data_IF_597610932228
#
_entry.id   IF_597610932228
#
_cell.length_a   1.000
_cell.length_b   1.000
_cell.length_c   1.000
_cell.angle_alpha   90.00
_cell.angle_beta   90.00
_cell.angle_gamma   90.00
#
_symmetry.space_group_name_H-M   'P 1'
#
loop_
_entity.id
_entity.type
_entity.pdbx_description
1 polymer ?
#
# COMPACT_ATOMS: atom_id res chain seq x y z
N UNK A 1 -30.41 -12.09 3.42
CA UNK A 1 -29.42 -11.49 3.48
C UNK A 1 -29.19 -10.01 3.65
N UNK A 2 -30.05 -9.36 3.92
CA UNK A 2 -30.04 -7.98 3.40
C UNK A 2 -29.98 -6.96 4.62
N UNK A 3 -30.00 -7.86 5.95
CA UNK A 3 -30.33 -6.82 6.99
C UNK A 3 -28.85 -7.10 7.70
N UNK A 4 -28.16 -5.63 8.29
CA UNK A 4 -27.62 -4.74 8.49
C UNK A 4 -26.91 -5.50 9.99
N UNK A 5 -25.39 -5.41 9.75
CA UNK A 5 -24.97 -6.59 10.67
C UNK A 5 -24.77 -5.42 12.01
N UNK A 6 -25.20 -5.69 13.16
CA UNK A 6 -25.22 -4.49 14.47
C UNK A 6 -24.01 -4.76 14.81
N UNK A 7 -23.12 -5.68 14.78
CA UNK A 7 -21.69 -5.50 15.04
C UNK A 7 -20.98 -4.33 14.01
N UNK A 8 -20.78 -4.21 12.94
CA UNK A 8 -20.24 -3.35 11.99
C UNK A 8 -20.28 -2.10 11.93
N UNK A 9 -19.43 -1.38 11.47
CA UNK A 9 -19.84 0.40 11.47
C UNK A 9 -20.42 0.49 10.23
N UNK A 10 -21.22 1.42 10.35
CA UNK A 10 -21.51 2.24 8.85
C UNK A 10 -21.45 1.55 7.48
N UNK A 11 -20.03 2.31 7.46
CA UNK A 11 -18.83 1.83 6.30
C UNK A 11 -18.54 0.80 6.10
N UNK A 12 -18.75 -0.10 7.07
CA UNK A 12 -18.36 -1.84 6.77
C UNK A 12 -19.49 -2.47 6.39
N UNK A 13 -20.49 -1.90 6.50
CA UNK A 13 -21.36 -2.79 5.85
C UNK A 13 -21.94 -3.29 4.75
N UNK A 14 -20.59 -2.77 3.64
CA UNK A 14 -20.55 -2.95 1.95
C UNK A 14 -19.96 -3.77 2.02
N UNK A 15 -18.97 -4.53 2.57
CA UNK A 15 -17.56 -5.22 2.81
C UNK A 15 -17.59 -6.73 3.92
N UNK A 16 -18.81 -6.83 4.32
CA UNK A 16 -19.37 -7.82 4.88
C UNK A 16 -18.56 -9.18 4.78
N UNK A 17 -18.58 -9.70 3.71
CA UNK A 17 -17.77 -10.78 3.23
C UNK A 17 -16.97 -10.60 1.69
N UNK A 18 -15.61 -11.41 1.40
CA UNK A 18 -15.35 -10.98 0.32
C UNK A 18 -15.87 -11.98 -0.76
N UNK A 19 -16.28 -11.95 -2.25
CA UNK A 19 -16.30 -12.75 -2.93
C UNK A 19 -15.21 -14.13 -2.79
N UNK A 20 -13.83 -13.55 -2.60
CA UNK A 20 -12.96 -15.21 -2.63
C UNK A 20 -13.49 -15.96 -1.53
N UNK A 21 -14.12 -15.15 -0.83
CA UNK A 21 -14.36 -16.23 0.56
C UNK A 21 -15.61 -16.86 0.58
N UNK A 22 -16.59 -16.12 -0.59
CA UNK A 22 -17.78 -16.62 -0.64
C UNK A 22 -17.57 -17.88 -1.88
N UNK A 23 -16.97 -17.46 -2.90
CA UNK A 23 -16.71 -18.41 -3.79
C UNK A 23 -15.73 -19.66 -3.62
N UNK A 24 -14.96 -19.83 -2.65
CA UNK A 24 -14.13 -20.49 -2.14
C UNK A 24 -14.79 -21.81 -1.08
N UNK A 25 -15.70 -21.12 -0.74
CA UNK A 25 -16.84 -22.02 0.19
C UNK A 25 -17.93 -22.72 -0.38
N UNK A 26 -18.19 -22.00 -1.97
CA UNK A 26 -18.98 -22.74 -2.79
C UNK A 26 -18.64 -23.90 -3.50
N UNK A 27 -17.01 -23.54 -3.80
CA UNK A 27 -16.38 -24.76 -4.55
C UNK A 27 -15.80 -25.81 -3.53
N UNK A 28 -16.36 -25.61 -2.08
CA UNK A 28 -16.13 -27.21 -1.41
C UNK A 28 -17.37 -27.42 -1.31
N UNK A 29 -18.50 -26.89 -1.55
CA UNK A 29 -19.47 -27.33 -1.12
C UNK A 29 -20.30 -28.12 -1.76
N UNK A 30 -19.93 -27.71 -3.62
CA UNK A 30 -19.86 -28.34 -4.41
C UNK A 30 -19.25 -29.33 -4.96
N UNK A 31 -17.93 -29.33 -4.62
CA UNK A 31 -16.83 -30.09 -4.81
C UNK A 31 -16.57 -29.60 -6.36
N UNK A 32 -16.73 -28.41 -6.53
CA UNK A 32 -15.71 -27.81 -7.73
C UNK A 32 -14.69 -27.65 -7.75
N UNK A 33 -13.35 -27.54 -9.11
CA UNK A 33 -12.41 -27.01 -9.30
C UNK A 33 -12.22 -25.54 -8.69
N UNK A 34 -11.97 -24.82 -7.44
CA UNK A 34 -11.28 -23.56 -7.80
C UNK A 34 -10.76 -23.09 -8.49
N UNK A 35 -11.08 -22.42 -9.52
CA UNK A 35 -10.27 -20.98 -10.30
C UNK A 35 -10.13 -19.64 -10.02
N UNK A 36 -10.85 -19.79 -9.15
CA UNK A 36 -10.67 -18.25 -8.47
C UNK A 36 -10.10 -18.06 -7.78
N UNK A 37 -9.45 -19.07 -6.67
CA UNK A 37 -8.33 -18.38 -5.64
C UNK A 37 -7.43 -18.15 -6.10
N UNK A 38 -6.76 -16.84 -5.99
CA UNK A 38 -5.31 -16.88 -6.33
C UNK A 38 -3.91 -17.13 -5.17
N UNK A 39 -3.97 -18.32 -4.93
CA UNK A 39 -2.79 -18.88 -3.88
C UNK A 39 -2.61 -20.26 -5.37
N UNK A 40 -1.09 -20.56 -5.00
CA UNK A 40 -0.70 -21.87 -5.91
C UNK A 40 -1.12 -23.04 -4.95
N UNK A 41 -1.20 -24.07 -5.69
CA UNK A 41 -2.07 -25.51 -4.74
C UNK A 41 -0.68 -26.61 -4.49
N UNK A 42 0.50 -25.72 -4.96
CA UNK A 42 1.56 -26.42 -4.65
C UNK A 42 2.61 -25.46 -3.15
N UNK A 43 3.35 -26.21 -2.25
CA UNK A 43 4.39 -25.73 -1.77
C UNK A 43 5.58 -24.97 -2.11
N UNK A 44 5.81 -23.93 -1.11
CA UNK A 44 6.55 -23.08 -1.82
C UNK A 44 8.24 -23.88 -1.58
N UNK A 45 9.61 -22.86 -1.90
CA UNK A 45 10.57 -23.81 -1.87
C UNK A 45 11.24 -24.04 -0.70
N UNK A 46 11.75 -25.36 -0.52
CA UNK A 46 12.00 -26.33 0.46
C UNK A 46 13.10 -26.12 1.67
N UNK A 47 13.70 -24.64 1.10
CA UNK A 47 15.48 -24.27 2.09
C UNK A 47 14.77 -23.19 2.63
N UNK A 48 13.21 -22.48 2.14
CA UNK A 48 12.65 -21.34 3.00
C UNK A 48 11.77 -22.01 4.40
N UNK A 49 11.25 -22.99 3.65
CA UNK A 49 11.01 -23.93 5.04
C UNK A 49 11.86 -24.51 5.98
N UNK A 50 12.90 -24.74 5.73
CA UNK A 50 13.99 -25.24 6.06
C UNK A 50 14.85 -24.25 6.95
N UNK A 51 14.58 -22.85 6.78
CA UNK A 51 15.33 -22.14 7.36
C UNK A 51 14.20 -21.70 7.99
N UNK A 52 13.02 -21.41 8.24
CA UNK A 52 12.09 -21.21 9.21
C UNK A 52 11.96 -22.19 10.20
N UNK A 53 12.46 -23.30 10.33
CA UNK A 53 12.33 -24.40 10.78
C UNK A 53 13.75 -24.85 11.94
N UNK A 54 14.73 -23.54 11.19
CA UNK A 54 15.89 -23.46 11.83
C UNK A 54 15.52 -22.65 12.95
N UNK A 55 14.79 -21.15 12.20
CA UNK A 55 14.89 -20.39 13.34
C UNK A 55 13.66 -20.76 14.48
N UNK A 56 13.11 -21.27 14.13
CA UNK A 56 12.12 -21.83 15.24
C UNK A 56 12.77 -22.38 16.61
N UNK A 57 13.49 -23.36 16.40
CA UNK A 57 14.59 -24.31 16.75
C UNK A 57 16.11 -23.25 17.47
N UNK A 58 16.40 -22.38 17.11
CA UNK A 58 16.97 -21.32 17.42
C UNK A 58 16.81 -20.87 18.68
N UNK A 59 15.41 -20.69 18.71
CA UNK A 59 15.12 -19.54 19.74
C UNK A 59 14.48 -18.15 19.35
N UNK A 60 14.29 -17.67 17.78
CA UNK A 60 13.97 -16.25 17.11
C UNK A 60 12.27 -16.56 17.24
N UNK A 61 12.09 -16.15 18.46
CA UNK A 61 10.61 -16.46 18.79
C UNK A 61 9.67 -15.67 19.53
N UNK A 62 10.95 -14.44 19.47
CA UNK A 62 10.00 -13.32 20.21
C UNK A 62 9.68 -12.05 19.05
N UNK A 63 9.02 -11.28 19.72
CA UNK A 63 8.61 -9.89 18.72
C UNK A 63 10.37 -9.62 18.10
N UNK A 64 10.03 -9.56 16.82
CA UNK A 64 10.97 -9.06 16.08
C UNK A 64 11.03 -7.19 16.34
N UNK A 65 12.66 -6.61 15.12
CA UNK A 65 12.14 -5.20 15.66
C UNK A 65 10.91 -4.53 14.76
N UNK A 66 10.42 -3.31 15.46
CA UNK A 66 9.50 -2.99 14.48
C UNK A 66 9.32 -3.05 13.41
N UNK A 67 10.38 -2.21 12.86
CA UNK A 67 10.48 -2.18 11.32
C UNK A 67 10.59 -3.20 10.22
N UNK A 68 10.81 -4.40 10.92
CA UNK A 68 11.12 -6.03 10.82
C UNK A 68 12.63 -6.17 11.39
N UNK A 69 13.16 -7.41 10.59
CA UNK A 69 14.53 -7.90 11.39
C UNK A 69 15.39 -6.75 10.24
N UNK A 70 16.18 -6.64 10.74
CA UNK A 70 17.63 -6.04 9.96
C UNK A 70 18.05 -6.97 8.21
N UNK A 71 18.36 -8.15 8.55
CA UNK A 71 18.83 -8.69 7.61
C UNK A 71 17.60 -8.67 6.58
N UNK A 72 16.18 -8.81 7.11
CA UNK A 72 15.13 -9.19 5.67
C UNK A 72 15.12 -7.89 5.18
N UNK A 73 15.53 -6.74 5.97
CA UNK A 73 15.81 -5.21 5.33
C UNK A 73 16.58 -5.21 4.26
N UNK A 74 17.35 -5.30 4.74
CA UNK A 74 18.38 -5.60 3.40
C UNK A 74 18.60 -5.96 2.43
N UNK A 75 17.87 -7.27 2.81
CA UNK A 75 17.35 -8.60 1.80
C UNK A 75 16.64 -8.02 0.68
N UNK A 76 15.40 -7.05 1.11
CA UNK A 76 14.31 -6.33 0.22
C UNK A 76 15.13 -5.31 -0.64
N UNK A 77 15.80 -4.44 -0.31
CA UNK A 77 16.42 -3.40 -0.54
C UNK A 77 17.48 -3.79 -1.74
N UNK A 78 17.88 -5.05 -1.37
CA UNK A 78 18.96 -5.69 -2.63
C UNK A 78 18.15 -6.32 -3.37
N UNK A 79 17.02 -7.05 -3.17
CA UNK A 79 16.27 -7.29 -4.42
C UNK A 79 15.64 -6.20 -5.27
N UNK A 80 15.57 -4.83 -4.81
CA UNK A 80 15.08 -3.88 -5.52
C UNK A 80 15.60 -3.43 -6.59
N UNK A 81 17.26 -3.43 -5.86
CA UNK A 81 18.67 -3.24 -6.75
C UNK A 81 18.74 -4.73 -7.80
N UNK A 82 18.70 -5.60 -7.64
CA UNK A 82 19.17 -6.83 -8.34
C UNK A 82 18.41 -6.95 -9.48
N UNK A 83 16.35 -6.76 -9.32
CA UNK A 83 15.25 -6.96 -10.23
C UNK A 83 14.78 -5.53 -11.12
N UNK A 84 14.97 -4.54 -10.43
CA UNK A 84 14.26 -3.50 -10.41
C UNK A 84 15.73 -2.08 -10.77
N UNK A 85 16.78 -2.69 -10.27
CA UNK A 85 17.36 -1.60 -10.46
C UNK A 85 17.45 -0.10 -9.81
N UNK A 86 16.76 -0.74 -8.43
CA UNK A 86 16.16 0.62 -7.52
C UNK A 86 16.78 0.70 -6.27
N UNK A 87 17.70 1.67 -5.84
CA UNK A 87 18.64 2.14 -5.18
C UNK A 87 17.38 2.50 -3.61
N UNK A 88 16.95 1.63 -2.84
CA UNK A 88 16.41 1.76 -1.74
C UNK A 88 17.20 1.41 -0.28
N UNK A 89 16.97 2.86 0.71
CA UNK A 89 17.86 2.47 2.00
C UNK A 89 16.93 1.53 3.05
N UNK A 90 17.61 0.71 2.84
CA UNK A 90 16.67 -0.48 4.43
C UNK A 90 16.29 0.19 5.13
N UNK A 91 17.08 1.34 5.41
CA UNK A 91 16.07 2.12 6.76
C UNK A 91 14.40 2.30 6.42
N UNK A 92 13.97 2.73 5.18
CA UNK A 92 13.34 2.82 4.19
C UNK A 92 12.13 1.83 4.03
N UNK A 93 12.60 0.57 4.14
CA UNK A 93 11.66 -0.61 4.59
C UNK A 93 11.16 -0.75 5.38
N UNK A 94 10.14 -1.27 5.28
CA UNK A 94 9.00 -2.08 6.77
C UNK A 94 8.74 -2.84 6.14
N UNK A 95 8.70 -3.89 7.00
CA UNK A 95 8.56 -5.36 7.05
C UNK A 95 6.71 -5.28 7.50
N UNK A 96 5.71 -6.14 6.52
CA UNK A 96 4.17 -6.39 7.10
C UNK A 96 3.86 -7.80 7.34
N UNK A 97 2.70 -8.04 7.81
CA UNK A 97 2.07 -9.17 7.72
C UNK A 97 1.23 -9.16 6.15
N UNK A 98 2.30 -9.66 5.28
CA UNK A 98 2.17 -9.76 4.04
C UNK A 98 1.16 -8.08 3.62
N UNK A 99 1.15 -8.04 1.95
CA UNK A 99 1.25 -6.81 1.44
C UNK A 99 -0.64 -6.31 1.81
N UNK A 100 -1.07 -7.39 2.30
CA UNK A 100 -2.89 -6.77 2.96
C UNK A 100 -2.49 -5.68 3.93
N UNK A 101 -1.49 -5.52 5.16
CA UNK A 101 -0.88 -5.14 5.90
C UNK A 101 -0.35 -3.75 5.43
N UNK A 102 0.33 -4.23 4.48
CA UNK A 102 0.97 -3.20 4.34
C UNK A 102 0.29 -1.72 3.43
N UNK A 103 -0.86 -2.59 2.60
CA UNK A 103 -2.26 -1.42 1.88
C UNK A 103 -2.55 -0.75 2.68
N UNK A 104 -3.30 -1.40 4.26
CA UNK A 104 -4.02 -1.17 5.16
C UNK A 104 -3.30 0.32 5.97
N UNK A 105 -2.29 -0.17 6.54
CA UNK A 105 -1.24 0.44 6.84
C UNK A 105 -1.36 1.97 6.53
N UNK A 106 -0.61 2.01 4.91
CA UNK A 106 -0.40 3.14 3.93
C UNK A 106 -1.91 3.71 3.86
N UNK A 107 -2.89 3.12 3.65
CA UNK A 107 -3.96 4.11 3.33
C UNK A 107 -4.42 4.74 4.52
N UNK A 108 -4.54 3.88 5.70
CA UNK A 108 -4.73 4.34 6.82
C UNK A 108 -4.07 5.69 7.17
N UNK A 109 -2.66 5.56 7.23
CA UNK A 109 -2.05 6.89 7.79
C UNK A 109 -1.53 7.71 6.73
N UNK A 110 -2.24 7.61 5.52
CA UNK A 110 -2.30 8.41 4.06
C UNK A 110 -3.42 8.96 4.19
N UNK A 111 -4.71 8.82 4.63
CA UNK A 111 -5.60 9.29 3.69
C UNK A 111 -6.69 9.96 4.99
N UNK A 112 -7.41 10.76 4.96
CA UNK A 112 -7.93 11.47 5.74
C UNK A 112 -9.63 11.67 5.60
N UNK A 113 -10.62 11.87 6.28
CA UNK A 113 -11.77 11.28 5.50
C UNK A 113 -12.30 12.73 4.98
N UNK A 114 -12.82 12.64 3.97
CA UNK A 114 -13.69 12.68 2.52
C UNK A 114 -11.90 13.41 1.89
N UNK A 115 -10.58 12.73 1.82
CA UNK A 115 -10.02 12.79 0.58
C UNK A 115 -10.30 11.88 -0.31
N UNK A 116 -10.02 12.27 -1.49
CA UNK A 116 -10.01 11.35 -2.72
C UNK A 116 -9.31 10.48 -3.17
N UNK A 117 -9.16 9.14 -2.66
CA UNK A 117 -8.04 7.94 -3.28
C UNK A 117 -8.77 7.08 -5.14
N UNK A 118 -7.74 7.07 -5.85
CA UNK A 118 -8.04 6.97 -7.33
C UNK A 118 -7.64 5.31 -7.46
N UNK A 119 -8.74 4.91 -7.65
CA UNK A 119 -7.97 3.21 -8.45
C UNK A 119 -8.62 3.04 -9.64
N UNK A 120 -7.77 1.97 -10.01
CA UNK A 120 -7.90 1.70 -11.21
C UNK A 120 -8.60 0.50 -11.67
N UNK A 121 -10.05 0.21 -12.09
CA UNK A 121 -11.56 -0.78 -12.64
C UNK A 121 -10.47 -1.93 -13.22
N UNK A 122 -10.76 -3.06 -13.21
CA UNK A 122 -11.06 -3.39 -12.13
C UNK A 122 -9.75 -3.71 -11.04
N UNK A 123 -10.24 -3.60 -10.07
CA UNK A 123 -9.01 -3.29 -8.55
C UNK A 123 -9.28 -4.46 -7.84
N UNK A 124 -8.05 -4.53 -6.87
CA UNK A 124 -8.57 -5.54 -5.44
C UNK A 124 -9.17 -5.59 -4.78
N UNK A 125 -10.49 -5.91 -4.46
CA UNK A 125 -11.31 -5.86 -3.73
C UNK A 125 -10.95 -4.97 -2.07
N UNK A 126 -9.71 -5.09 -1.61
CA UNK A 126 -9.70 -4.49 -0.32
C UNK A 126 -9.03 -3.60 -0.42
N UNK A 127 -8.81 -2.68 -1.91
CA UNK A 127 -8.24 -1.12 -1.60
C UNK A 127 -10.12 -0.15 -1.34
N UNK A 128 -10.90 -0.90 -1.82
CA UNK A 128 -12.15 -0.32 -1.45
C UNK A 128 -12.53 -0.36 -0.30
N UNK A 129 -12.94 -1.52 0.76
CA UNK A 129 -12.90 -1.58 1.69
C UNK A 129 -11.73 -0.89 2.94
N UNK A 130 -10.73 -0.43 2.46
CA UNK A 130 -9.36 -0.06 3.34
C UNK A 130 -10.35 1.70 3.01
N UNK A 131 -10.10 2.38 2.09
CA UNK A 131 -10.48 3.28 2.13
C UNK A 131 -11.62 3.66 2.44
N UNK A 132 -12.51 2.75 2.33
CA UNK A 132 -14.18 3.59 3.39
C UNK A 132 -13.72 3.26 4.82
N UNK A 133 -13.02 2.44 5.17
CA UNK A 133 -13.07 2.23 6.37
C UNK A 133 -11.60 3.67 7.09
N UNK A 134 -11.24 4.47 6.19
CA UNK A 134 -10.47 5.32 6.40
C UNK A 134 -11.59 6.71 6.36
N UNK A 135 -12.60 6.58 5.91
CA UNK A 135 -13.44 7.73 5.79
C UNK A 135 -12.89 8.41 4.14
N UNK A 136 -12.39 7.64 3.33
CA UNK A 136 -11.70 8.37 2.24
C UNK A 136 -12.80 7.92 1.17
N UNK A 137 -13.09 9.20 0.07
CA UNK A 137 -13.91 8.54 -1.01
C UNK A 137 -13.27 8.49 -2.11
N UNK A 138 -13.73 6.99 -2.62
CA UNK A 138 -12.97 6.06 -3.39
C UNK A 138 -13.31 6.75 -4.91
N UNK A 139 -12.41 6.87 -6.21
CA UNK A 139 -12.51 7.36 -7.38
C UNK A 139 -12.27 6.44 -8.13
N UNK A 140 -13.22 5.96 -8.87
CA UNK A 140 -12.45 4.58 -10.32
C UNK A 140 -12.30 5.34 -11.57
N UNK A 141 -11.56 4.64 -11.90
CA UNK A 141 -10.99 5.19 -13.13
C UNK A 141 -11.24 3.48 -14.07
N UNK A 142 -12.21 3.60 -15.00
CA UNK A 142 -12.56 2.30 -15.46
C UNK A 142 -11.40 1.81 -16.59
N UNK A 143 -11.02 0.31 -16.26
CA UNK A 143 -9.85 0.62 -17.63
C UNK A 143 -10.87 -0.52 -18.54
N UNK A 144 -10.14 -0.72 -19.70
CA UNK A 144 -11.21 -1.25 -20.63
C UNK A 144 -10.71 -2.02 -21.61
N UNK A 145 -11.55 -2.97 -21.70
CA UNK A 145 -10.66 -4.01 -22.60
C UNK A 145 -10.77 -3.11 -23.80
N UNK A 146 -9.96 -4.21 -24.72
CA UNK A 146 -8.96 -4.86 -24.96
C UNK A 146 -7.71 -4.78 -24.21
N UNK A 147 -7.28 -3.54 -24.71
CA UNK A 147 -5.94 -2.72 -23.60
C UNK A 147 -5.94 -2.82 -22.53
N UNK A 148 -6.60 -2.05 -21.92
CA UNK A 148 -6.56 -1.96 -20.66
C UNK A 148 -5.76 -0.81 -19.79
N UNK A 149 -5.79 0.07 -20.90
CA UNK A 149 -4.97 0.92 -20.92
C UNK A 149 -5.41 2.34 -20.49
N UNK A 150 -4.83 3.20 -19.58
CA UNK A 150 -4.91 4.85 -19.42
C UNK A 150 -5.52 5.55 -20.02
N UNK A 151 -6.55 5.81 -20.33
CA UNK A 151 -6.93 6.78 -21.65
C UNK A 151 -7.05 8.41 -21.18
N UNK A 152 -5.73 9.12 -21.34
CA UNK A 152 -5.81 10.57 -20.83
C UNK A 152 -7.58 11.02 -20.92
N UNK A 153 -8.05 11.34 -20.30
CA UNK A 153 -9.61 12.13 -20.05
C UNK A 153 -9.18 13.45 -20.97
N UNK A 154 -10.57 14.19 -21.71
CA UNK A 154 -10.14 15.29 -21.64
C UNK A 154 -10.36 16.10 -20.43
N UNK A 155 -10.24 17.66 -19.96
CA UNK A 155 -10.16 18.09 -18.93
C UNK A 155 -11.29 18.39 -18.40
N UNK A 156 -12.21 17.94 -17.96
CA UNK A 156 -13.93 18.50 -17.38
C UNK A 156 -13.16 19.13 -16.10
N UNK A 157 -13.28 20.51 -15.88
CA UNK A 157 -13.48 21.09 -14.62
C UNK A 157 -12.44 20.45 -13.51
N UNK A 158 -11.64 20.58 -13.33
CA UNK A 158 -10.47 20.21 -11.92
C UNK A 158 -8.96 19.52 -12.39
N UNK A 159 -8.34 20.51 -11.74
CA UNK A 159 -7.01 20.49 -11.69
C UNK A 159 -6.10 19.20 -11.53
N UNK A 160 -5.73 18.75 -12.28
CA UNK A 160 -5.31 17.87 -12.02
C UNK A 160 -3.59 17.63 -12.46
N UNK A 161 -2.68 17.33 -11.47
CA UNK A 161 -1.61 17.04 -11.77
C UNK A 161 -1.17 15.95 -12.07
N UNK A 162 -0.53 15.65 -13.64
CA UNK A 162 0.16 14.16 -13.54
C UNK A 162 0.75 13.63 -12.79
N UNK A 163 1.32 12.69 -12.38
CA UNK A 163 2.14 12.01 -11.76
C UNK A 163 3.24 11.39 -13.39
N UNK A 164 4.35 11.21 -13.39
CA UNK A 164 4.50 10.65 -14.57
C UNK A 164 4.36 9.06 -14.30
N UNK A 165 3.66 7.96 -14.74
CA UNK A 165 3.83 6.59 -14.99
C UNK A 165 5.21 6.04 -14.75
N UNK A 166 5.70 5.40 -13.91
CA UNK A 166 7.09 4.72 -14.46
C UNK A 166 6.45 3.64 -14.51
N UNK A 167 6.84 3.12 -15.60
CA UNK A 167 6.61 1.91 -16.68
C UNK A 167 7.14 0.43 -15.87
N UNK A 168 8.16 1.07 -14.97
CA UNK A 168 8.60 -0.14 -13.97
C UNK A 168 7.45 -0.82 -12.61
N UNK A 169 6.41 0.18 -12.88
CA UNK A 169 5.44 -0.27 -11.99
C UNK A 169 4.18 -1.46 -12.55
N UNK A 170 4.72 -2.33 -13.03
CA UNK A 170 3.74 -3.13 -13.70
C UNK A 170 3.78 -4.58 -12.20
N UNK A 171 2.33 -4.12 -12.17
CA UNK A 171 2.00 -5.65 -10.64
C UNK A 171 1.73 -6.49 -11.34
N UNK A 172 2.33 -7.96 -10.89
CA UNK A 172 1.92 -9.19 -10.96
C UNK A 172 0.21 -9.83 -11.56
N UNK A 173 -0.34 -8.67 -11.13
CA UNK A 173 -1.75 -9.00 -11.17
C UNK A 173 -2.41 -8.30 -12.97
N UNK A 174 -3.44 -9.48 -13.49
CA UNK A 174 -2.92 -9.28 -15.17
C UNK A 174 -3.54 -7.85 -15.95
N UNK A 175 -3.93 -6.97 -14.77
CA UNK A 175 -3.92 -5.63 -15.77
C UNK A 175 -3.09 -4.33 -15.20
N UNK A 176 -2.21 -4.55 -14.67
CA UNK A 176 -0.98 -3.64 -13.95
C UNK A 176 -1.66 -2.71 -12.92
N UNK A 177 -2.49 -2.64 -12.25
CA UNK A 177 -2.99 -2.31 -11.09
C UNK A 177 -2.32 -1.35 -10.44
N UNK A 178 -2.70 -0.10 -9.58
CA UNK A 178 -1.84 0.67 -9.08
C UNK A 178 -2.64 1.82 -8.00
N UNK A 179 -2.61 2.38 -7.38
CA UNK A 179 -3.27 3.48 -5.85
C UNK A 179 -2.88 4.49 -6.38
N UNK A 180 -3.32 5.78 -6.76
CA UNK A 180 -3.10 7.29 -6.59
C UNK A 180 -3.62 7.65 -5.30
N UNK A 181 -2.64 8.51 -4.68
CA UNK A 181 -3.04 9.37 -3.52
C UNK A 181 -3.10 10.90 -4.00
N UNK A 182 -4.14 11.55 -3.69
CA UNK A 182 -3.85 12.89 -3.48
C UNK A 182 -4.50 13.80 -2.41
N UNK A 183 -3.07 14.13 -1.76
CA UNK A 183 -3.19 15.48 -0.79
C UNK A 183 -3.94 16.60 -1.30
N UNK A 184 -5.00 17.19 -0.93
CA UNK A 184 -5.26 18.57 -1.01
C UNK A 184 -4.17 19.13 -0.34
N UNK A 185 -3.95 20.61 -1.17
CA UNK A 185 -2.31 21.30 -1.11
C UNK A 185 -2.33 22.06 0.91
N UNK A 186 -1.65 21.79 1.27
CA UNK A 186 -1.29 22.53 2.69
C UNK A 186 -0.57 23.78 2.26
N UNK A 187 -1.86 25.02 2.37
CA UNK A 187 -1.07 26.38 2.38
C UNK A 187 -0.04 25.89 3.33
N UNK A 188 1.16 25.99 3.17
CA UNK A 188 2.24 26.51 3.99
C UNK A 188 2.29 27.72 4.48
N UNK A 189 2.33 28.36 5.57
CA UNK A 189 2.29 29.76 5.79
C UNK A 189 4.12 29.85 6.00
N UNK A 190 3.71 30.88 4.85
CA UNK A 190 5.91 31.58 4.34
C UNK A 190 6.66 31.22 5.77
N UNK A 191 8.01 30.92 5.37
CA UNK A 191 9.15 30.94 6.39
C UNK A 191 9.48 32.54 6.46
N UNK A 192 9.59 33.20 8.10
CA UNK A 192 9.97 34.45 7.33
C UNK A 192 11.20 34.67 7.73
N UNK A 193 11.86 35.60 6.40
CA UNK A 193 12.95 35.96 6.04
C UNK A 193 13.90 35.96 7.23
N UNK A 194 15.26 34.97 6.85
CA UNK A 194 16.47 35.30 7.71
C UNK A 194 16.78 36.80 7.73
N UNK A 195 16.74 37.44 9.11
CA UNK A 195 17.96 38.88 8.75
C UNK A 195 19.31 38.36 8.67
N UNK A 196 19.73 39.29 8.18
CA UNK A 196 20.78 39.52 7.97
C UNK A 196 21.89 39.40 9.17
N UNK A 197 22.83 38.56 9.93
CA UNK A 197 23.74 38.89 10.74
C UNK A 197 24.54 39.87 10.81
N UNK A 198 24.70 40.69 11.29
CA UNK A 198 25.73 42.31 11.52
C UNK A 198 26.64 42.15 11.98
N UNK A 199 27.99 42.19 11.75
CA UNK A 199 29.56 42.56 12.09
C UNK A 199 29.16 42.76 13.31
N UNK A 200 30.15 42.13 14.34
CA UNK A 200 30.14 42.55 16.04
C UNK A 200 31.53 43.68 15.73
N UNK A 201 31.49 44.36 17.22
CA UNK A 201 32.41 45.01 17.88
C UNK A 201 33.03 44.69 18.92
N UNK A 202 34.13 44.54 18.48
CA UNK A 202 35.47 44.06 19.59
C UNK A 202 35.58 45.12 20.59
N UNK A 203 35.76 44.92 22.03
CA UNK A 203 36.66 45.13 22.81
C UNK A 203 36.43 44.50 24.21
N UNK A 204 37.42 44.02 24.99
CA UNK A 204 38.28 44.17 25.43
C UNK A 204 38.27 44.06 27.24
N UNK A 205 39.10 43.65 27.94
CA UNK A 205 39.29 43.62 29.65
C UNK A 205 38.68 42.89 30.30
N UNK A 206 39.31 42.54 31.20
CA UNK A 206 39.71 42.11 32.71
C UNK A 206 38.40 42.18 33.39
N UNK A 207 38.30 40.96 34.61
CA UNK A 207 39.23 40.34 35.36
C UNK A 207 38.66 39.22 36.15
#
# INVERSE_FOLDING_TARGET
MNDPNPHLVERMQGHRLSIFAEMSTLALETGSINLGQGFPDTDGPSEVLDAAVAAIRAGHNQYPPDRGIPELRQAVADHQRRFYGLDVDPADVMVSTGASEALGASILALVEPGQEVVVFEPYFDLYAAIIELAGGVRRSVTLRAPDFLVRPGRPRGSHWTRYPADPAQHSSQPNGQGVQLRRAGRHRPGRPAARPVGRAPTRSTST
#
